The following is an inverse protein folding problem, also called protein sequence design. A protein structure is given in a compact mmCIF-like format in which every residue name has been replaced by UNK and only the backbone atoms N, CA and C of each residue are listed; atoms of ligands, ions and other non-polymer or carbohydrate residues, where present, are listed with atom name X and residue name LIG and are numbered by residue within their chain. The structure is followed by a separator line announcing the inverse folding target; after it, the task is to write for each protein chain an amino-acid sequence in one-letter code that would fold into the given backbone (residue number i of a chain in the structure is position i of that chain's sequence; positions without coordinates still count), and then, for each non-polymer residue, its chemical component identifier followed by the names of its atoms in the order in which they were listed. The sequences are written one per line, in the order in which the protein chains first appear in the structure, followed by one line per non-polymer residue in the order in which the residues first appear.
data_IF_945172808923
#
_entry.id   IF_945172808923
#
_cell.length_a   1.000
_cell.length_b   1.000
_cell.length_c   1.000
_cell.angle_alpha   90.00
_cell.angle_beta   90.00
_cell.angle_gamma   90.00
#
_symmetry.space_group_name_H-M   'P 1'
#
loop_
_entity.id
_entity.type
_entity.pdbx_description
1 polymer ?
#
# COMPACT_ATOMS: atom_id res chain seq x y z
N UNK A 1 14.33 -6.48 -1.57
CA UNK A 1 13.78 -6.04 -1.06
C UNK A 1 13.04 -7.26 -2.05
N UNK A 2 13.01 -6.78 -3.67
CA UNK A 2 11.71 -7.69 -4.63
C UNK A 2 12.03 -9.03 -3.83
N UNK A 3 12.95 -10.14 -3.55
CA UNK A 3 12.76 -11.51 -3.44
C UNK A 3 11.81 -11.73 -2.62
N UNK A 4 11.69 -10.42 -1.45
CA UNK A 4 11.24 -10.68 0.24
C UNK A 4 9.95 -10.40 -0.05
N UNK A 5 9.46 -9.38 -0.83
CA UNK A 5 8.39 -8.81 -0.76
C UNK A 5 7.47 -8.28 -2.10
N UNK A 6 8.10 -9.06 -3.04
CA UNK A 6 7.77 -8.96 -4.51
C UNK A 6 7.53 -7.41 -4.81
N UNK A 7 7.82 -6.17 -4.31
CA UNK A 7 7.69 -4.81 -4.64
C UNK A 7 8.64 -4.11 -3.57
N UNK A 8 8.97 -2.33 -4.55
CA UNK A 8 9.56 -2.09 -3.88
C UNK A 8 10.22 -0.45 -4.37
N UNK A 9 10.56 0.27 -3.93
CA UNK A 9 11.01 1.83 -4.72
C UNK A 9 11.79 2.23 -5.36
N UNK A 10 11.61 2.54 -6.14
CA UNK A 10 13.61 2.87 -6.89
C UNK A 10 13.58 4.41 -7.51
N UNK A 11 14.49 4.96 -7.13
CA UNK A 11 14.72 6.23 -7.43
C UNK A 11 14.48 6.31 -9.34
N UNK A 12 14.42 7.91 -9.77
CA UNK A 12 14.28 7.77 -10.77
C UNK A 12 13.06 6.97 -12.03
N UNK A 13 12.10 6.03 -10.88
CA UNK A 13 11.31 5.19 -11.66
C UNK A 13 9.94 5.74 -10.49
N UNK A 14 9.89 5.95 -9.08
CA UNK A 14 9.21 5.62 -8.07
C UNK A 14 9.02 7.16 -7.79
N UNK A 15 8.02 7.87 -7.22
CA UNK A 15 7.18 8.76 -6.65
C UNK A 15 6.80 9.24 -5.43
N UNK A 16 6.95 10.15 -4.20
CA UNK A 16 6.79 9.93 -2.65
C UNK A 16 5.92 11.75 -2.83
N UNK A 17 4.62 11.68 -3.30
CA UNK A 17 4.03 12.82 -3.05
C UNK A 17 3.34 12.76 -1.91
N UNK A 18 2.56 13.78 -1.14
CA UNK A 18 1.23 13.66 -0.71
C UNK A 18 0.31 13.81 -1.03
N UNK A 19 -0.52 13.51 -0.70
CA UNK A 19 -2.18 12.95 -1.20
C UNK A 19 -2.94 12.76 -0.32
N UNK A 20 -4.32 12.70 -0.79
CA UNK A 20 -5.51 11.74 -0.48
C UNK A 20 -5.75 10.65 -1.16
N UNK A 21 -5.83 9.44 -0.65
CA UNK A 21 -5.78 8.22 -1.07
C UNK A 21 -7.44 7.68 -1.08
N UNK A 22 -8.10 7.96 -2.12
CA UNK A 22 -9.59 6.93 -1.99
C UNK A 22 -9.54 6.19 -2.40
N UNK A 23 -9.26 4.67 -1.55
CA UNK A 23 -9.45 3.25 -1.33
C UNK A 23 -10.97 3.21 -2.04
N UNK A 24 -11.52 2.76 -3.03
CA UNK A 24 -12.59 2.47 -3.72
C UNK A 24 -12.95 0.91 -3.69
N UNK A 25 -12.08 -0.01 -3.26
CA UNK A 25 -12.15 -1.38 -3.47
C UNK A 25 -11.43 -1.93 -2.96
N UNK A 26 -11.79 -2.85 -2.10
CA UNK A 26 -10.46 -3.97 -1.38
C UNK A 26 -10.76 -5.39 -2.29
N UNK A 27 -9.43 -6.26 -2.53
CA UNK A 27 -9.55 -7.81 -3.27
C UNK A 27 -10.26 -8.26 -2.00
N UNK A 28 -10.42 -9.80 -2.45
CA UNK A 28 -11.10 -10.83 -1.49
C UNK A 28 -9.75 -11.24 -1.38
N UNK A 29 -9.37 -11.07 0.03
CA UNK A 29 -7.77 -11.52 0.55
C UNK A 29 -7.66 -11.53 1.80
N UNK A 30 -6.74 -12.51 2.24
CA UNK A 30 -7.09 -12.38 3.92
C UNK A 30 -6.93 -10.88 5.00
N UNK A 31 -5.86 -10.22 3.98
CA UNK A 31 -5.00 -8.79 4.45
C UNK A 31 -5.90 -7.98 4.87
N UNK A 32 -7.31 -7.98 4.05
CA UNK A 32 -8.90 -7.45 3.92
C UNK A 32 -10.13 -7.67 4.80
N UNK A 33 -9.77 -8.68 5.23
CA UNK A 33 -10.98 -9.18 5.99
C UNK A 33 -11.06 -8.50 6.92
N UNK A 34 -12.63 -7.65 7.32
CA UNK A 34 -13.24 -6.88 8.14
C UNK A 34 -12.55 -5.32 7.89
N UNK A 35 -12.14 -4.97 7.21
CA UNK A 35 -11.85 -3.61 6.55
C UNK A 35 -12.84 -3.34 5.38
N UNK A 36 -13.49 -2.19 5.38
CA UNK A 36 -14.11 -1.32 4.36
C UNK A 36 -13.28 -0.24 3.65
N UNK A 37 -13.90 0.01 2.14
CA UNK A 37 -13.44 0.99 1.63
C UNK A 37 -13.41 2.73 2.19
N UNK A 38 -11.95 3.18 2.06
CA UNK A 38 -11.38 4.02 3.42
C UNK A 38 -10.83 5.03 2.61
N UNK A 39 -10.77 6.64 3.10
CA UNK A 39 -10.01 7.29 2.43
C UNK A 39 -8.58 7.63 3.39
N UNK A 40 -7.73 8.56 3.00
CA UNK A 40 -6.78 8.58 4.12
C UNK A 40 -5.54 9.62 3.12
N UNK A 41 -5.15 10.74 3.93
CA UNK A 41 -4.10 11.49 3.62
C UNK A 41 -3.21 10.94 4.15
N UNK A 42 -2.26 10.71 3.11
CA UNK A 42 -0.53 10.33 3.91
C UNK A 42 0.61 10.77 2.77
N UNK A 43 1.99 10.58 2.65
CA UNK A 43 2.90 10.31 1.92
C UNK A 43 3.05 9.06 0.89
N UNK A 44 1.96 8.69 -0.32
CA UNK A 44 1.77 7.90 -0.56
C UNK A 44 2.82 8.02 -1.92
N UNK A 45 3.45 6.74 -2.11
CA UNK A 45 4.42 6.40 -2.86
C UNK A 45 3.74 5.42 -3.89
N UNK A 46 3.70 5.80 -5.46
CA UNK A 46 3.47 5.21 -6.29
C UNK A 46 4.67 4.87 -7.58
N UNK A 47 3.86 4.46 -8.69
CA UNK A 47 4.98 3.74 -9.99
C UNK A 47 5.90 2.83 -9.07
N UNK A 48 5.49 2.11 -8.25
CA UNK A 48 6.34 1.38 -7.82
C UNK A 48 6.78 0.39 -8.73
N UNK A 49 8.29 -0.94 -8.47
CA UNK A 49 8.65 -1.91 -8.91
C UNK A 49 8.14 -2.86 -8.27
N UNK A 50 7.86 -3.78 -9.32
CA UNK A 50 7.24 -5.66 -8.90
C UNK A 50 7.49 -6.74 -9.42
N UNK A 51 8.09 -7.09 -8.92
CA UNK A 51 8.21 -8.62 -9.64
C UNK A 51 7.83 -9.14 -11.20
N UNK A 52 8.38 -9.47 -11.77
CA UNK A 52 8.32 -9.59 -13.57
C UNK A 52 6.59 -9.92 -13.54
N UNK A 53 5.71 -9.40 -14.18
CA UNK A 53 4.44 -9.77 -14.37
C UNK A 53 3.62 -9.65 -13.36
N UNK A 54 4.05 -9.24 -12.34
CA UNK A 54 3.70 -9.68 -11.01
C UNK A 54 2.91 -10.38 -10.05
N UNK A 55 4.37 -11.32 -10.75
CA UNK A 55 3.90 -12.83 -10.53
C UNK A 55 4.60 -13.11 -9.07
N UNK A 56 3.15 -13.54 -8.68
CA UNK A 56 2.87 -13.69 -6.93
C UNK A 56 2.62 -12.65 -6.11
N UNK A 57 2.28 -11.55 -6.61
CA UNK A 57 2.05 -10.25 -6.41
C UNK A 57 0.48 -9.43 -5.90
N UNK A 58 -0.22 -9.88 -5.09
CA UNK A 58 -1.77 -9.38 -5.33
C UNK A 58 -2.08 -7.70 -4.92
N UNK A 59 -2.58 -6.91 -5.34
CA UNK A 59 -2.68 -5.67 -4.79
C UNK A 59 -3.15 -5.50 -4.16
N UNK A 60 -3.02 -5.28 -2.87
CA UNK A 60 -4.46 -4.45 -1.41
C UNK A 60 -4.74 -3.14 -1.71
N UNK A 61 -3.85 -2.62 -1.55
CA UNK A 61 -4.33 -1.31 -1.46
C UNK A 61 -4.14 -0.25 -3.13
N UNK A 62 -4.80 0.17 -4.25
CA UNK A 62 -4.81 0.49 -5.16
C UNK A 62 -5.56 1.77 -5.09
N UNK A 63 -5.30 3.02 -5.98
CA UNK A 63 -5.78 4.11 -5.72
C UNK A 63 -5.38 5.19 -7.49
N UNK A 64 -6.01 6.13 -7.77
CA UNK A 64 -5.57 7.10 -8.76
C UNK A 64 -4.90 8.34 -8.44
N UNK A 65 -4.15 8.49 -8.49
CA UNK A 65 -3.05 10.03 -7.44
C UNK A 65 -4.20 11.24 -8.03
N UNK A 66 -4.18 11.86 -7.69
CA UNK A 66 -4.29 12.95 -8.36
C UNK A 66 -3.84 13.99 -9.41
N UNK A 67 -3.81 14.13 -10.24
CA UNK A 67 -2.95 14.88 -11.58
C UNK A 67 -2.14 15.92 -10.74
N UNK A 68 -2.65 16.69 -9.64
CA UNK A 68 -1.56 17.65 -8.89
C UNK A 68 -0.07 16.73 -7.95
N UNK A 69 -0.09 15.44 -7.95
CA UNK A 69 0.82 15.27 -7.46
C UNK A 69 2.26 15.14 -9.13
N UNK A 70 1.51 15.51 -9.68
CA UNK A 70 2.68 15.60 -10.71
C UNK A 70 3.18 17.13 -11.63
N UNK A 71 3.20 17.64 -10.52
CA UNK A 71 3.33 19.43 -10.37
C UNK A 71 4.93 19.55 -10.22
N UNK A 72 5.27 18.51 -9.32
CA UNK A 72 7.34 18.58 -9.18
C UNK A 72 7.96 18.60 -10.69
N UNK A 73 9.31 19.04 -10.45
CA UNK A 73 9.79 18.70 -11.95
C UNK A 73 10.60 17.72 -10.88
N UNK A 74 11.32 16.93 -12.43
CA UNK A 74 11.33 15.39 -12.55
C UNK A 74 12.38 15.24 -12.03
N UNK A 75 13.12 14.44 -10.97
CA UNK A 75 13.82 13.93 -10.02
C UNK A 75 14.12 12.99 -9.37
N UNK A 76 15.06 12.40 -8.61
CA UNK A 76 15.25 11.43 -8.17
C UNK A 76 14.16 10.17 -7.41
N UNK A 77 13.31 11.18 -6.93
CA UNK A 77 11.84 10.75 -6.00
C UNK A 77 10.73 12.10 -6.38
N UNK A 78 10.69 12.74 -7.54
CA UNK A 78 9.48 13.69 -7.81
C UNK A 78 9.39 12.42 -8.89
N UNK A 79 9.01 13.82 -10.23
CA UNK A 79 8.31 12.99 -11.95
C UNK A 79 9.20 12.43 -12.69
N UNK A 80 8.63 11.99 -13.39
CA UNK A 80 9.98 10.83 -14.35
C UNK A 80 9.41 10.97 -15.69
N UNK A 81 9.81 10.66 -17.19
CA UNK A 81 9.09 9.96 -17.98
C UNK A 81 8.30 9.12 -18.01
N UNK A 82 8.39 7.77 -16.85
CA UNK A 82 7.59 6.61 -16.80
C UNK A 82 6.52 7.01 -16.16
N UNK A 83 6.50 7.62 -14.57
CA UNK A 83 5.19 8.00 -14.46
C UNK A 83 4.60 8.94 -14.83
N UNK A 84 5.15 9.77 -15.29
CA UNK A 84 4.06 10.77 -16.45
C UNK A 84 3.17 9.88 -17.51
N UNK A 85 3.90 8.71 -18.00
CA UNK A 85 3.10 8.06 -19.29
C UNK A 85 2.07 7.48 -18.24
N UNK A 86 2.57 6.38 -17.48
CA UNK A 86 1.53 5.51 -16.57
C UNK A 86 0.76 6.75 -15.85
N UNK A 87 0.16 7.95 -15.72
CA UNK A 87 -0.40 8.58 -15.27
C UNK A 87 -1.13 9.09 -16.37
N UNK A 88 -0.70 9.40 -17.49
CA UNK A 88 -1.42 9.74 -18.63
C UNK A 88 -2.37 8.76 -18.97
N UNK A 89 -2.02 7.14 -19.48
CA UNK A 89 -2.64 5.99 -19.26
C UNK A 89 -4.24 6.19 -18.49
N UNK A 90 -3.75 6.96 -17.37
CA UNK A 90 -4.90 6.22 -16.31
C UNK A 90 -4.56 5.24 -15.88
N UNK A 91 -3.12 4.93 -15.73
CA UNK A 91 -2.92 3.56 -15.01
C UNK A 91 -3.54 3.72 -13.20
N UNK A 92 -3.88 2.45 -12.72
CA UNK A 92 -3.99 2.49 -11.19
C UNK A 92 -3.27 2.35 -10.65
N UNK A 93 -2.58 2.92 -9.33
CA UNK A 93 -1.65 2.58 -8.76
C UNK A 93 -1.14 1.95 -7.59
N UNK A 94 -0.71 1.07 -7.59
CA UNK A 94 -0.45 -0.03 -6.62
C UNK A 94 0.89 0.30 -5.27
N UNK A 95 -0.26 1.06 -3.95
CA UNK A 95 0.23 1.39 -2.97
C UNK A 95 0.33 0.62 -1.35
N UNK A 96 -0.10 -0.78 -2.08
CA UNK A 96 0.03 -1.97 -0.87
C UNK A 96 -0.28 -3.02 -1.33
N UNK A 97 0.67 -4.35 -1.11
CA UNK A 97 0.41 -5.34 -2.00
C UNK A 97 0.66 -6.28 -0.90
N UNK A 98 0.33 -7.25 -1.57
CA UNK A 98 0.92 -8.92 -0.72
C UNK A 98 1.82 -9.65 -1.73
N UNK A 99 2.76 -10.35 -1.50
CA UNK A 99 3.46 -11.21 -2.02
C UNK A 99 3.94 -12.59 -1.50
N UNK A 100 3.18 -13.68 -2.43
CA UNK A 100 3.84 -15.11 -1.92
C UNK A 100 5.00 -15.36 -2.82
N UNK A 101 5.99 -16.27 -1.85
CA UNK A 101 7.27 -16.18 -2.66
C UNK A 101 6.51 -17.43 -2.92
N UNK A 102 7.68 -17.96 -4.32
CA UNK A 102 7.60 -19.42 -5.12
C UNK A 102 7.80 -20.25 -4.43
N UNK A 103 7.03 -21.50 -4.71
CA UNK A 103 7.56 -22.90 -4.06
C UNK A 103 7.15 -22.57 -2.67
N UNK A 104 6.20 -21.70 -2.01
CA UNK A 104 5.88 -21.87 -0.93
C UNK A 104 6.72 -21.51 0.46
N UNK A 105 7.60 -20.22 -0.38
CA UNK A 105 8.93 -20.01 0.51
C UNK A 105 8.52 -18.95 1.50
N UNK A 106 7.23 -18.77 2.08
CA UNK A 106 6.66 -17.80 2.43
C UNK A 106 6.06 -16.73 2.07
N UNK A 107 5.58 -15.43 2.74
CA UNK A 107 4.72 -14.69 2.35
C UNK A 107 5.51 -13.25 2.85
N UNK A 108 5.08 -12.16 2.00
CA UNK A 108 5.39 -10.61 2.35
C UNK A 108 4.38 -9.46 2.16
N UNK A 109 4.34 -8.44 2.69
CA UNK A 109 3.81 -7.63 3.03
C UNK A 109 4.22 -6.07 2.62
N UNK A 110 3.89 -5.39 1.50
CA UNK A 110 4.45 -3.55 1.27
C UNK A 110 3.39 -2.95 1.11
N UNK A 111 3.42 -1.37 1.99
CA UNK A 111 2.64 -0.57 1.81
C UNK A 111 3.28 0.41 1.46
N UNK A 112 2.98 1.75 1.66
CA UNK A 112 3.70 2.91 0.84
C UNK A 112 2.84 3.89 1.95
N UNK A 113 1.96 3.54 2.96
CA UNK A 113 1.63 4.56 3.62
C UNK A 113 1.83 4.58 5.28
N UNK A 114 1.38 5.16 6.03
CA UNK A 114 1.82 5.35 7.76
C UNK A 114 3.31 6.29 7.81
N UNK A 115 3.16 7.54 7.21
CA UNK A 115 4.36 8.48 6.80
C UNK A 115 3.28 9.38 8.37
N UNK A 116 2.16 9.98 8.73
CA UNK A 116 1.54 10.33 9.30
C UNK A 116 1.03 9.79 10.42
N UNK A 117 1.32 10.18 11.69
CA UNK A 117 0.78 9.42 12.75
C UNK A 117 -0.33 9.26 12.77
N UNK A 118 -1.35 10.42 12.15
CA UNK A 118 -2.65 10.58 12.15
C UNK A 118 -3.50 9.13 11.48
N UNK A 119 -2.71 8.69 10.67
CA UNK A 119 -3.05 7.54 9.90
C UNK A 119 -3.34 6.05 10.56
N UNK A 120 -2.72 6.67 12.17
CA UNK A 120 -2.74 5.54 12.96
C UNK A 120 -4.59 5.52 13.60
N UNK A 121 -4.72 6.33 13.19
CA UNK A 121 -6.30 6.52 14.08
C UNK A 121 -7.34 5.91 13.24
N UNK A 122 -7.04 5.38 12.17
CA UNK A 122 -8.13 5.04 11.36
C UNK A 122 -8.17 3.15 11.59
N UNK A 123 -9.37 2.75 12.38
CA UNK A 123 -9.41 1.74 12.40
C UNK A 123 -9.53 0.85 10.94
N UNK A 124 -10.01 1.11 9.55
CA UNK A 124 -9.79 0.07 8.63
C UNK A 124 -7.86 0.25 8.60
N UNK A 125 -7.25 1.33 8.23
CA UNK A 125 -5.86 1.29 8.36
C UNK A 125 -5.13 0.48 10.06
N UNK A 126 -5.19 0.29 11.23
CA UNK A 126 -4.73 -0.46 11.86
C UNK A 126 -5.11 -2.17 11.49
N UNK A 127 -6.32 -1.97 11.14
CA UNK A 127 -6.82 -3.85 10.73
C UNK A 127 -6.13 -4.42 9.85
N UNK A 128 -5.88 -3.15 8.78
CA UNK A 128 -5.26 -3.85 7.24
C UNK A 128 -3.66 -4.15 7.54
N UNK A 129 -3.37 -3.28 8.48
CA UNK A 129 -1.76 -3.67 9.17
C UNK A 129 -1.26 -4.93 10.15
N UNK A 130 -2.93 -5.34 11.39
CA UNK A 130 -2.64 -6.64 12.22
C UNK A 130 -2.97 -7.58 10.90
N UNK A 131 -3.71 -7.66 10.00
CA UNK A 131 -3.92 -8.57 9.72
C UNK A 131 -2.89 -8.90 8.80
N UNK A 132 -1.84 -7.84 7.99
CA UNK A 132 -0.63 -8.38 7.18
C UNK A 132 -0.06 -8.75 7.91
N UNK A 133 0.65 -8.17 9.20
CA UNK A 133 1.05 -8.89 9.94
C UNK A 133 1.04 -10.78 10.77
N UNK A 134 -0.64 -10.89 10.90
CA UNK A 134 -0.97 -11.90 11.11
C UNK A 134 -0.81 -13.15 9.93
N UNK A 135 -0.94 -12.39 8.58
CA UNK A 135 -1.27 -13.64 7.29
C UNK A 135 0.72 -13.60 6.79
N UNK A 136 1.23 -12.80 7.23
CA UNK A 136 2.70 -12.94 6.87
C UNK A 136 3.45 -13.70 8.48
N UNK A 137 3.12 -13.83 8.34
CA UNK A 137 3.48 -14.50 10.42
C UNK A 137 2.79 -16.19 9.62
N UNK A 138 1.60 -16.75 8.79
CA UNK A 138 1.43 -17.84 8.05
C UNK A 138 0.00 -18.39 8.92
N UNK A 139 -0.28 -17.41 10.21
CA UNK A 139 -1.59 -17.50 11.02
C UNK A 139 -2.92 -16.90 9.93
N UNK A 140 -3.88 -17.51 10.40
CA UNK A 140 -5.26 -17.66 9.86
C UNK A 140 -5.96 -15.82 10.43
N UNK A 141 -6.24 -15.52 9.37
CA UNK A 141 -6.73 -13.68 9.67
C UNK A 141 -8.10 -14.18 10.06
N UNK A 142 -8.70 -13.45 11.25
CA UNK A 142 -9.87 -13.78 11.70
C UNK A 142 -10.87 -13.29 10.13
N UNK A 143 -12.46 -13.91 10.63
CA UNK A 143 -13.18 -13.33 9.43
C UNK A 143 -13.32 -11.87 9.38
N UNK A 144 -13.54 -11.38 11.25
CA UNK A 144 -13.67 -10.17 10.91
C UNK A 144 -12.83 -9.26 10.67
N UNK A 145 -11.41 -9.67 10.30
CA UNK A 145 -10.38 -9.06 10.76
C UNK A 145 -9.71 -9.30 12.24
N UNK A 146 -8.62 -8.57 12.45
CA UNK A 146 -7.53 -8.84 13.55
C UNK A 146 -8.12 -7.60 14.51
N UNK A 147 -8.40 -8.02 16.00
CA UNK A 147 -9.41 -7.04 16.56
C UNK A 147 -8.20 -5.74 16.73
N UNK A 148 -8.19 -4.27 16.97
CA UNK A 148 -7.49 -3.02 17.33
C UNK A 148 -8.10 -2.48 18.16
N UNK A 149 -7.54 -1.99 19.30
CA UNK A 149 -7.72 -0.98 20.18
C UNK A 149 -8.07 0.66 19.35
N UNK A 150 -9.61 1.04 19.59
CA UNK A 150 -9.58 2.53 19.60
C UNK A 150 -9.21 3.79 20.19
N UNK A 151 -8.67 4.82 19.41
CA UNK A 151 -7.77 5.76 19.38
C UNK A 151 -6.22 5.13 20.07
N UNK A 152 -5.74 4.75 19.86
CA UNK A 152 -4.15 4.71 20.67
C UNK A 152 -3.52 5.48 21.23
N UNK A 153 -4.03 6.93 20.19
CA UNK A 153 -3.03 7.85 20.52
C UNK A 153 -3.96 9.01 21.36
N UNK A 154 -4.98 9.23 22.02
CA UNK A 154 -5.61 10.00 22.95
C UNK A 154 -5.54 9.64 24.54
N UNK A 155 -4.96 8.48 24.84
CA UNK A 155 -4.45 7.47 25.82
C UNK A 155 -2.69 8.14 25.90
N UNK A 156 -2.08 8.43 25.58
CA UNK A 156 -0.76 8.91 25.40
C UNK A 156 -0.87 10.24 26.44
N UNK A 157 -0.66 10.02 27.74
CA UNK A 157 -0.30 11.29 28.51
C UNK A 157 1.12 10.98 28.83
#
# INVERSE_FOLDING_TARGET
MLKGMGGYFETHWSVNPHWVATIEKLPEHPITRGCTPFVQNDEWYYHMRFAPEMKGVTPILSAHPPKATMNRPDGPHSNNPHVRKSMAAGEIQHIGWAYERPGGKGRGFGTTGGHYHATWDSDNWRTLVLNAITWTSGVEVPAKGVPSAKNPVSGAK
#
